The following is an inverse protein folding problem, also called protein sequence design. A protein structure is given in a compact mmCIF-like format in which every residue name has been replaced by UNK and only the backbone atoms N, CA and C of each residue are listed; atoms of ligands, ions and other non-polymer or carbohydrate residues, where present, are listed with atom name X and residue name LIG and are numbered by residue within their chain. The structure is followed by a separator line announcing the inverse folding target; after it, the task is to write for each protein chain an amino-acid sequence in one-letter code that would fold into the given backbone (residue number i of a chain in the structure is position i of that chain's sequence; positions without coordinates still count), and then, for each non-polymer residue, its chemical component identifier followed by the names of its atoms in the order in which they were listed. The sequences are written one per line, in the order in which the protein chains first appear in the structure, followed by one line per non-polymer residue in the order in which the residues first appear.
data_IF_560452585970
#
_entry.id   IF_560452585970
#
_cell.length_a   1.000
_cell.length_b   1.000
_cell.length_c   1.000
_cell.angle_alpha   90.00
_cell.angle_beta   90.00
_cell.angle_gamma   90.00
#
_symmetry.space_group_name_H-M   'P 1'
#
loop_
_entity.id
_entity.type
_entity.pdbx_description
1 polymer ?
#
# COMPACT_ATOMS: atom_id res chain seq x y z
N UNK A 1 8.88 -15.37 0.91
CA UNK A 1 7.55 -15.79 0.28
C UNK A 1 7.53 -15.86 -1.25
N UNK A 2 6.98 -16.98 -2.11
CA UNK A 2 6.91 -16.45 -3.78
C UNK A 2 6.46 -15.24 -3.57
N UNK A 3 6.79 -14.35 -5.00
CA UNK A 3 6.07 -13.07 -5.51
C UNK A 3 4.44 -13.40 -5.82
N UNK A 4 3.90 -12.72 -5.06
CA UNK A 4 2.05 -12.66 -5.52
C UNK A 4 1.47 -13.23 -4.45
N UNK A 5 2.26 -14.11 -3.04
CA UNK A 5 1.75 -14.37 -2.12
C UNK A 5 1.30 -13.67 -0.94
N UNK A 6 0.57 -13.81 0.12
CA UNK A 6 -0.10 -12.06 1.01
C UNK A 6 0.33 -12.98 2.66
N UNK A 7 0.56 -12.05 2.87
CA UNK A 7 0.80 -12.20 4.63
C UNK A 7 -0.61 -11.21 5.38
N UNK A 8 -1.33 -11.91 6.67
CA UNK A 8 -2.00 -11.39 7.10
C UNK A 8 -1.53 -11.09 8.69
N UNK A 9 -1.49 -10.19 9.30
CA UNK A 9 -0.84 -9.99 10.26
C UNK A 9 -1.90 -9.19 11.50
N UNK A 10 -1.72 -9.70 12.53
CA UNK A 10 -2.63 -8.86 13.84
C UNK A 10 -1.40 -8.16 14.23
N UNK A 11 -1.29 -6.65 14.87
CA UNK A 11 -0.73 -6.29 15.52
C UNK A 11 -1.55 -5.78 16.97
N UNK A 12 -0.59 -5.97 17.68
CA UNK A 12 -1.18 -6.17 19.33
C UNK A 12 -0.97 -4.52 19.57
N UNK A 13 -1.94 -3.88 20.61
CA UNK A 13 -2.07 -2.44 21.00
C UNK A 13 -0.60 -1.91 20.70
N UNK A 14 -0.11 -1.25 19.88
CA UNK A 14 1.18 -0.56 19.11
C UNK A 14 1.17 0.76 19.89
N UNK A 15 2.28 1.32 20.61
CA UNK A 15 2.76 2.81 21.06
C UNK A 15 3.01 3.36 19.54
N UNK A 16 1.85 4.70 19.01
CA UNK A 16 2.23 5.36 18.73
C UNK A 16 2.06 6.86 19.47
N UNK A 17 3.95 7.36 18.87
CA UNK A 17 4.18 8.35 19.35
C UNK A 17 4.50 9.51 18.07
N UNK A 18 4.00 10.11 18.19
CA UNK A 18 4.52 12.04 16.77
C UNK A 18 4.96 12.93 17.69
N UNK A 19 5.75 13.86 17.17
CA UNK A 19 6.02 15.11 18.13
C UNK A 19 5.74 16.16 16.24
N UNK A 20 4.73 16.58 16.54
CA UNK A 20 5.51 17.82 15.54
C UNK A 20 6.45 18.62 15.77
N UNK A 21 6.94 18.76 14.75
CA UNK A 21 9.03 19.29 14.54
C UNK A 21 8.60 20.81 13.28
N UNK A 22 7.39 20.24 12.83
CA UNK A 22 7.69 22.06 11.79
C UNK A 22 5.73 21.99 11.69
N UNK A 23 5.38 22.91 10.82
CA UNK A 23 3.83 23.04 10.20
C UNK A 23 3.38 21.83 10.00
N UNK A 24 4.48 21.49 8.79
CA UNK A 24 4.24 20.01 7.46
C UNK A 24 5.37 19.01 7.95
N UNK A 25 6.09 18.90 9.03
CA UNK A 25 6.56 18.08 9.59
C UNK A 25 6.09 17.48 10.98
N UNK A 26 6.27 16.22 10.99
CA UNK A 26 5.98 15.53 12.41
C UNK A 26 7.42 14.36 12.38
N UNK A 27 7.87 14.10 13.61
CA UNK A 27 8.66 12.71 13.52
C UNK A 27 7.61 12.27 14.16
N UNK A 28 7.76 10.30 13.75
CA UNK A 28 6.96 9.90 14.00
C UNK A 28 7.18 8.27 14.65
N UNK A 29 7.36 7.77 15.79
CA UNK A 29 7.93 6.28 15.89
C UNK A 29 6.61 5.34 16.59
N UNK A 30 6.49 4.52 15.81
CA UNK A 30 5.41 2.92 16.23
C UNK A 30 6.29 2.24 16.40
N UNK A 31 5.64 1.30 17.83
CA UNK A 31 6.15 0.06 17.99
C UNK A 31 5.34 -1.00 18.48
N UNK A 32 5.32 -2.05 18.12
CA UNK A 32 4.17 -3.07 19.01
C UNK A 32 4.66 -4.44 18.28
N UNK A 33 4.54 -5.91 18.96
CA UNK A 33 4.57 -6.78 18.48
C UNK A 33 3.33 -7.62 17.46
N UNK A 34 3.67 -7.86 16.54
CA UNK A 34 2.82 -8.47 15.75
C UNK A 34 2.87 -10.41 15.50
N UNK A 35 1.42 -10.20 15.21
CA UNK A 35 1.32 -12.31 15.22
C UNK A 35 0.70 -12.42 14.28
N UNK A 36 1.27 -13.76 13.45
CA UNK A 36 0.40 -13.95 12.85
C UNK A 36 -0.86 -14.59 12.91
N UNK A 37 -1.71 -13.76 11.38
CA UNK A 37 -3.21 -14.93 11.74
C UNK A 37 -3.13 -15.97 11.80
N UNK A 38 -2.51 -17.17 11.43
CA UNK A 38 -2.47 -18.60 11.40
C UNK A 38 -1.13 -19.09 12.42
N UNK A 39 -1.11 -20.24 12.56
CA UNK A 39 0.13 -21.48 13.01
C UNK A 39 0.64 -21.17 11.89
N UNK A 40 2.32 -21.22 11.64
CA UNK A 40 3.07 -21.43 10.96
C UNK A 40 3.07 -23.04 10.31
N UNK A 41 3.48 -23.51 9.34
CA UNK A 41 3.68 -24.95 9.40
C UNK A 41 4.83 -25.09 9.76
N UNK A 42 5.31 -25.99 9.83
CA UNK A 42 6.58 -26.53 10.56
C UNK A 42 7.84 -26.47 9.67
N UNK A 43 8.76 -26.42 10.12
CA UNK A 43 9.83 -25.74 9.83
C UNK A 43 10.32 -24.58 8.49
N UNK A 44 8.73 -23.78 9.15
CA UNK A 44 8.48 -22.45 8.00
C UNK A 44 9.16 -21.14 8.58
N UNK A 45 9.38 -20.27 7.96
CA UNK A 45 9.74 -19.04 8.18
C UNK A 45 11.00 -19.03 8.04
N UNK A 46 11.70 -17.82 8.88
CA UNK A 46 13.03 -17.59 9.36
C UNK A 46 13.72 -18.04 10.74
N UNK A 47 14.80 -18.20 11.16
CA UNK A 47 14.81 -18.55 12.49
C UNK A 47 14.82 -17.18 13.18
N UNK A 48 15.09 -17.15 14.49
CA UNK A 48 14.40 -16.22 15.64
C UNK A 48 16.06 -15.77 15.59
N UNK A 49 15.42 -14.49 15.94
CA UNK A 49 16.82 -13.15 15.73
C UNK A 49 16.72 -12.71 14.53
N UNK A 50 15.94 -13.09 13.60
CA UNK A 50 16.71 -12.20 11.81
C UNK A 50 15.76 -11.04 12.52
N UNK A 51 16.74 -10.01 11.59
CA UNK A 51 16.03 -8.81 11.70
C UNK A 51 15.88 -8.42 10.40
N UNK A 52 14.92 -7.36 9.98
CA UNK A 52 14.60 -6.95 8.90
C UNK A 52 14.56 -5.05 8.92
N UNK A 53 15.58 -4.68 7.63
CA UNK A 53 15.22 -3.12 7.15
C UNK A 53 14.40 -3.01 6.36
N UNK A 54 13.03 -2.41 6.35
CA UNK A 54 11.90 -1.86 5.37
C UNK A 54 11.90 -0.49 5.34
N UNK A 55 12.42 0.21 4.40
CA UNK A 55 11.89 1.32 3.99
C UNK A 55 9.98 1.12 3.63
N UNK A 56 9.15 2.20 4.33
CA UNK A 56 8.06 2.40 3.55
C UNK A 56 7.77 3.57 3.06
N UNK A 57 7.38 3.60 1.77
CA UNK A 57 6.61 4.45 1.36
C UNK A 57 5.09 4.07 1.13
N UNK A 58 4.00 5.22 1.82
CA UNK A 58 2.82 4.98 1.93
C UNK A 58 2.10 6.49 2.14
N UNK A 59 0.68 6.23 2.09
CA UNK A 59 -0.35 7.31 2.59
C UNK A 59 -0.82 6.95 3.58
N UNK A 60 -1.37 7.79 4.50
CA UNK A 60 -1.74 7.72 5.91
C UNK A 60 -3.21 8.30 5.62
N UNK A 61 -4.18 7.62 6.05
CA UNK A 61 -5.74 8.32 5.78
C UNK A 61 -5.88 8.24 7.01
N UNK A 62 -6.57 9.64 7.65
CA UNK A 62 -7.27 9.38 8.88
C UNK A 62 -8.14 10.47 9.33
N UNK A 63 -9.40 9.90 10.02
CA UNK A 63 -10.83 10.31 9.60
C UNK A 63 -11.48 10.24 11.80
N UNK A 64 -11.69 11.49 11.95
CA UNK A 64 -11.59 11.76 12.74
C UNK A 64 -13.49 11.53 13.28
N UNK A 65 -13.68 10.10 13.84
CA UNK A 65 -14.81 9.66 13.76
C UNK A 65 -16.01 9.60 15.37
N UNK A 66 -14.87 10.65 16.30
CA UNK A 66 -15.66 11.14 17.42
C UNK A 66 -14.50 12.10 18.23
N UNK A 67 -15.00 12.57 19.76
CA UNK A 67 -13.91 13.50 20.54
C UNK A 67 -12.46 12.67 20.98
N UNK A 68 -12.61 10.98 20.68
CA UNK A 68 -11.18 10.49 21.12
C UNK A 68 -10.44 9.36 20.18
N UNK A 69 -11.83 9.37 18.98
CA UNK A 69 -11.30 7.93 18.38
C UNK A 69 -11.14 8.38 16.48
N UNK A 70 -10.18 8.35 15.95
CA UNK A 70 -9.60 8.36 15.34
C UNK A 70 -9.33 7.16 14.00
N UNK A 71 -10.33 6.73 13.44
CA UNK A 71 -9.58 5.58 12.03
C UNK A 71 -8.54 6.12 11.29
N UNK A 72 -7.46 5.11 11.21
CA UNK A 72 -6.20 5.41 10.65
C UNK A 72 -6.02 3.92 9.35
N UNK A 73 -5.74 4.50 8.90
CA UNK A 73 -5.80 3.47 7.49
C UNK A 73 -4.39 4.20 6.51
N UNK A 74 -3.44 3.35 6.60
CA UNK A 74 -1.74 3.10 5.97
C UNK A 74 -2.18 2.32 4.35
N UNK A 75 -1.55 2.77 3.12
CA UNK A 75 -1.52 2.35 1.99
C UNK A 75 -0.48 2.59 1.45
N UNK A 76 0.34 1.58 0.97
CA UNK A 76 1.39 1.96 0.21
C UNK A 76 2.73 0.80 0.30
N UNK A 77 3.87 1.23 -0.38
CA UNK A 77 4.50 0.10 -0.72
C UNK A 77 6.30 -0.09 0.14
N UNK A 78 6.51 -1.32 0.43
CA UNK A 78 7.33 -1.38 1.23
C UNK A 78 9.00 -2.17 0.69
N UNK A 79 9.98 -1.52 0.63
CA UNK A 79 11.32 -1.60 0.38
C UNK A 79 12.05 -2.68 0.92
N UNK A 80 12.26 -3.53 0.70
CA UNK A 80 13.69 -4.33 1.89
C UNK A 80 15.06 -3.52 1.70
N UNK A 81 15.87 -2.70 2.30
CA UNK A 81 16.60 -2.09 2.44
C UNK A 81 18.20 -3.43 2.72
N UNK A 82 17.96 -4.38 4.09
CA UNK A 82 18.64 -4.82 4.03
C UNK A 82 18.05 -5.89 5.27
N UNK A 83 18.82 -7.06 5.87
CA UNK A 83 18.54 -8.16 6.73
C UNK A 83 19.68 -8.45 7.31
N UNK A 84 19.24 -9.10 8.67
CA UNK A 84 19.89 -9.15 9.71
C UNK A 84 20.17 -10.80 9.91
N UNK A 85 20.71 -11.71 9.50
CA UNK A 85 20.46 -13.33 9.63
C UNK A 85 20.84 -13.38 11.22
N UNK A 86 20.35 -14.19 12.08
CA UNK A 86 19.95 -15.05 13.18
C UNK A 86 21.54 -15.37 13.76
N UNK A 87 21.92 -14.86 14.91
CA UNK A 87 23.26 -15.36 15.39
C UNK A 87 24.05 -14.22 14.83
N UNK A 88 23.99 -13.27 14.32
CA UNK A 88 24.58 -12.37 13.67
C UNK A 88 24.29 -11.09 14.01
N UNK A 89 25.34 -10.40 14.23
CA UNK A 89 25.88 -8.64 15.04
C UNK A 89 24.82 -7.86 13.96
N UNK A 90 25.68 -8.14 13.16
CA UNK A 90 25.65 -6.81 11.66
C UNK A 90 24.51 -7.35 10.40
N UNK A 91 24.05 -6.08 10.27
CA UNK A 91 23.00 -6.09 8.94
C UNK A 91 23.72 -6.64 7.80
N UNK A 92 23.53 -6.93 6.48
CA UNK A 92 24.08 -7.37 5.75
C UNK A 92 24.68 -6.41 4.28
N UNK A 93 23.93 -5.44 5.05
CA UNK A 93 24.52 -4.34 4.33
C UNK A 93 25.09 -2.99 5.49
N UNK A 94 26.60 -1.92 4.82
CA UNK A 94 26.77 -1.17 5.81
C UNK A 94 25.63 -0.01 5.63
N UNK A 95 25.26 1.38 6.91
CA UNK A 95 24.93 2.08 6.96
C UNK A 95 24.91 3.06 5.67
N UNK A 96 26.10 3.06 5.16
CA UNK A 96 25.63 3.73 3.49
C UNK A 96 25.17 3.46 2.73
N UNK A 97 25.67 1.71 2.46
CA UNK A 97 25.04 1.11 1.16
C UNK A 97 23.74 0.92 1.25
N UNK A 98 22.87 0.47 2.85
CA UNK A 98 21.85 1.17 2.31
C UNK A 98 21.40 1.84 2.31
N UNK A 99 21.84 3.20 2.22
CA UNK A 99 21.71 5.03 2.13
C UNK A 99 21.32 5.12 0.58
N UNK A 100 22.48 4.20 -0.23
CA UNK A 100 22.46 4.28 -1.28
C UNK A 100 21.47 4.06 -2.08
N UNK A 101 21.38 3.10 -1.64
CA UNK A 101 20.11 2.00 -2.21
C UNK A 101 18.43 2.88 -2.26
N UNK A 102 18.29 3.12 -0.54
CA UNK A 102 16.99 4.22 -0.74
C UNK A 102 17.18 5.59 -1.56
N UNK A 103 18.77 5.77 -1.37
CA UNK A 103 18.38 6.74 -2.75
C UNK A 103 18.04 6.37 -4.32
N UNK A 104 18.62 5.02 -4.65
CA UNK A 104 18.20 5.00 -5.76
C UNK A 104 16.50 4.55 -6.45
N UNK A 105 15.96 3.62 -5.32
CA UNK A 105 15.03 3.72 -4.93
C UNK A 105 13.72 5.04 -5.04
N UNK A 106 14.37 5.96 -4.49
CA UNK A 106 13.97 7.39 -4.28
C UNK A 106 13.93 7.74 -5.68
N UNK A 107 14.92 8.40 -5.95
CA UNK A 107 15.23 8.54 -7.90
C UNK A 107 14.11 8.08 -8.98
N UNK A 108 14.07 6.59 -8.74
CA UNK A 108 13.53 5.50 -9.84
C UNK A 108 12.01 6.09 -9.36
N UNK A 109 11.45 5.96 -8.17
CA UNK A 109 10.06 6.96 -8.02
C UNK A 109 9.91 7.87 -8.42
N UNK A 110 10.67 8.58 -8.51
CA UNK A 110 10.72 10.16 -8.80
C UNK A 110 10.41 10.50 -9.77
N UNK A 111 11.48 9.75 -11.09
CA UNK A 111 11.52 9.16 -12.65
C UNK A 111 10.14 8.81 -12.91
N UNK A 112 9.39 8.13 -12.32
CA UNK A 112 8.38 7.36 -12.37
C UNK A 112 6.78 8.33 -12.60
N UNK A 113 7.14 8.93 -11.26
CA UNK A 113 6.21 10.04 -11.05
C UNK A 113 6.43 11.13 -12.47
N UNK A 114 7.67 11.39 -12.81
CA UNK A 114 7.52 12.48 -13.44
C UNK A 114 7.48 12.04 -15.37
N UNK A 115 7.61 10.70 -15.71
CA UNK A 115 7.90 10.15 -16.69
C UNK A 115 6.27 9.75 -17.52
N UNK A 116 5.06 9.63 -16.46
CA UNK A 116 3.80 10.01 -17.26
C UNK A 116 2.78 10.96 -16.31
N UNK A 117 2.48 11.72 -16.79
CA UNK A 117 1.38 12.73 -16.31
C UNK A 117 -0.14 12.13 -16.65
N UNK A 118 0.10 11.40 -17.50
CA UNK A 118 -1.02 10.79 -18.41
C UNK A 118 -1.33 9.53 -17.94
N UNK A 119 -0.87 8.89 -17.50
CA UNK A 119 -0.90 7.04 -17.06
C UNK A 119 -1.01 7.41 -15.87
N UNK A 120 -0.72 8.31 -14.99
CA UNK A 120 -0.86 8.56 -13.35
C UNK A 120 -2.29 9.23 -13.30
N UNK A 121 -2.86 10.08 -14.29
CA UNK A 121 -4.03 10.56 -14.49
C UNK A 121 -4.93 10.06 -13.21
N UNK A 122 -5.86 10.88 -12.26
CA UNK A 122 -6.66 10.03 -11.08
C UNK A 122 -7.64 9.65 -12.81
N UNK A 123 -8.33 8.57 -12.54
CA UNK A 123 -9.71 8.10 -13.41
C UNK A 123 -10.40 8.20 -12.43
N UNK A 124 -11.23 9.48 -12.87
CA UNK A 124 -12.63 9.79 -12.21
C UNK A 124 -13.75 8.51 -12.58
N UNK A 125 -14.31 8.49 -11.58
CA UNK A 125 -15.27 7.42 -10.74
C UNK A 125 -16.41 7.74 -11.46
N UNK A 126 -17.45 7.49 -11.21
CA UNK A 126 -19.40 7.14 -11.41
C UNK A 126 -20.16 6.25 -11.43
N UNK A 127 -20.12 5.46 -10.49
CA UNK A 127 -20.93 3.92 -10.65
C UNK A 127 -22.40 4.23 -9.63
N UNK A 128 -22.87 3.54 -10.14
CA UNK A 128 -24.52 3.71 -9.89
C UNK A 128 -24.21 1.75 -9.16
N UNK A 129 -24.50 1.77 -8.20
CA UNK A 129 -24.53 0.04 -7.33
C UNK A 129 -25.51 0.22 -6.05
N UNK A 130 -26.54 -0.70 -6.78
CA UNK A 130 -28.05 -0.62 -5.37
C UNK A 130 -28.69 0.24 -5.58
N UNK A 131 -28.94 1.15 -6.42
CA UNK A 131 -29.81 2.30 -6.42
C UNK A 131 -29.06 3.63 -5.54
N UNK A 132 -27.81 3.34 -5.56
CA UNK A 132 -26.89 4.58 -4.76
C UNK A 132 -25.59 4.90 -5.87
N UNK A 133 -25.47 6.28 -5.56
CA UNK A 133 -24.81 6.73 -6.58
C UNK A 133 -22.78 7.03 -6.04
N UNK A 134 -21.94 6.22 -6.34
CA UNK A 134 -20.73 6.77 -5.78
C UNK A 134 -19.68 7.56 -6.78
N UNK A 135 -19.28 8.88 -6.53
CA UNK A 135 -18.41 9.69 -7.25
C UNK A 135 -16.92 9.04 -6.45
N UNK A 136 -15.80 9.24 -7.53
CA UNK A 136 -14.92 9.58 -6.79
C UNK A 136 -13.42 9.21 -7.60
N UNK A 137 -12.80 8.69 -7.01
CA UNK A 137 -11.43 8.52 -8.20
C UNK A 137 -10.47 7.39 -7.99
N UNK A 138 -10.00 6.75 -9.21
CA UNK A 138 -9.25 5.58 -9.54
C UNK A 138 -7.80 6.39 -9.53
N UNK A 139 -6.75 6.19 -8.22
CA UNK A 139 -5.17 6.50 -8.56
C UNK A 139 -4.30 5.06 -9.10
N UNK A 140 -4.03 5.61 -10.48
CA UNK A 140 -3.01 4.47 -10.35
C UNK A 140 -1.63 4.19 -9.63
N UNK A 141 -1.62 3.30 -9.56
CA UNK A 141 -0.12 2.49 -8.97
C UNK A 141 0.76 2.39 -9.79
N UNK A 142 1.73 3.41 -9.96
CA UNK A 142 3.13 3.41 -11.01
C UNK A 142 3.66 2.02 -10.81
N UNK A 143 3.82 1.43 -10.09
CA UNK A 143 4.57 0.09 -9.80
C UNK A 143 3.86 -1.13 -10.51
N UNK A 144 2.39 -0.69 -10.42
CA UNK A 144 1.88 -1.65 -11.42
C UNK A 144 1.06 -1.36 -12.71
N UNK A 145 1.73 -0.72 -13.41
CA UNK A 145 1.12 -0.02 -14.66
C UNK A 145 2.18 -1.19 -15.47
N UNK A 146 1.52 -1.39 -16.67
CA UNK A 146 1.81 -2.20 -17.96
C UNK A 146 1.49 -1.59 -19.34
N UNK A 147 2.52 -1.60 -19.88
CA UNK A 147 1.23 -0.99 -21.45
C UNK A 147 0.07 -0.22 -21.52
N UNK A 148 0.32 0.90 -20.70
CA UNK A 148 -0.67 1.97 -20.65
C UNK A 148 -1.91 1.73 -20.06
N UNK A 149 -1.48 0.21 -19.10
CA UNK A 149 -3.09 -0.23 -18.31
C UNK A 149 -2.50 -0.55 -16.89
N UNK A 150 -2.85 0.35 -16.08
CA UNK A 150 -2.69 -0.25 -14.53
C UNK A 150 -3.72 -1.09 -13.86
N UNK A 151 -2.76 -1.94 -13.07
CA UNK A 151 -3.52 -3.73 -12.20
C UNK A 151 -3.82 -2.92 -10.68
N UNK A 152 -3.31 -2.58 -10.02
CA UNK A 152 -3.21 -2.15 -8.78
C UNK A 152 -3.85 -0.03 -8.81
N UNK A 153 -5.04 0.13 -8.15
CA UNK A 153 -4.86 1.50 -7.99
C UNK A 153 -5.65 1.25 -6.91
N UNK A 154 -5.20 2.83 -6.35
CA UNK A 154 -5.95 3.53 -5.00
C UNK A 154 -7.36 4.05 -5.13
N UNK A 155 -8.74 3.58 -4.28
CA UNK A 155 -9.94 4.03 -5.03
C UNK A 155 -10.18 4.91 -3.17
N UNK A 156 -10.67 6.27 -4.02
CA UNK A 156 -11.22 6.93 -3.18
C UNK A 156 -12.96 6.93 -3.84
N UNK A 157 -14.01 6.69 -2.61
CA UNK A 157 -15.09 6.84 -3.20
C UNK A 157 -15.83 7.96 -2.09
N UNK A 158 -16.64 8.94 -2.69
CA UNK A 158 -17.71 9.74 -1.79
C UNK A 158 -16.99 10.47 -0.68
N UNK A 159 -15.34 10.77 -1.18
CA UNK A 159 -14.88 11.54 -0.27
C UNK A 159 -13.99 10.35 0.87
N UNK A 160 -14.09 9.09 0.89
CA UNK A 160 -13.97 7.92 1.45
C UNK A 160 -12.72 6.94 0.71
N UNK A 161 -11.63 6.93 1.35
CA UNK A 161 -10.55 6.08 0.68
C UNK A 161 -10.82 4.42 1.30
N UNK A 162 -11.52 4.00 -0.03
CA UNK A 162 -12.43 2.34 -0.32
C UNK A 162 -11.07 1.18 0.19
N UNK A 163 -10.03 1.35 -0.78
CA UNK A 163 -8.38 0.52 -0.44
C UNK A 163 -8.19 0.56 -1.87
N UNK A 164 -6.75 -0.52 -2.07
CA UNK A 164 -6.53 -0.97 -2.93
C UNK A 164 -7.16 -1.66 -3.88
N UNK A 165 -7.60 -1.78 -5.42
CA UNK A 165 -8.09 -2.40 -6.19
C UNK A 165 -7.16 -3.04 -6.55
N UNK A 166 -6.79 -4.68 -7.27
CA UNK A 166 -6.20 -5.04 -7.85
C UNK A 166 -6.50 -5.85 -8.75
N UNK A 167 -6.17 -5.97 -9.59
CA UNK A 167 -6.44 -7.16 -11.26
C UNK A 167 -6.25 -8.61 -10.86
N UNK A 168 -6.87 -9.63 -10.76
CA UNK A 168 -6.08 -10.67 -11.19
C UNK A 168 -6.62 -11.90 -12.21
N UNK A 169 -6.31 -11.55 -13.58
CA UNK A 169 -7.09 -12.10 -15.03
C UNK A 169 -7.98 -11.10 -15.08
N UNK A 170 -9.05 -11.42 -15.37
CA UNK A 170 -10.42 -10.78 -15.58
C UNK A 170 -10.96 -10.36 -14.03
N UNK A 171 -10.76 -10.64 -13.40
CA UNK A 171 -11.69 -10.17 -11.83
C UNK A 171 -10.89 -9.30 -11.08
N UNK A 172 -11.66 -7.95 -11.09
CA UNK A 172 -10.92 -6.97 -9.78
C UNK A 172 -11.70 -7.23 -8.43
N UNK A 173 -10.52 -6.89 -7.78
CA UNK A 173 -10.56 -6.83 -6.14
C UNK A 173 -10.22 -5.86 -5.53
N UNK A 174 -10.77 -5.50 -4.48
CA UNK A 174 -10.78 -4.52 -3.23
C UNK A 174 -10.19 -4.94 -2.05
N UNK A 175 -9.52 -4.68 -1.32
CA UNK A 175 -8.85 -5.43 -0.41
C UNK A 175 -9.56 -5.52 0.79
N UNK A 176 -10.16 -4.13 1.28
CA UNK A 176 -11.47 -3.95 2.58
C UNK A 176 -12.66 -3.86 1.92
N UNK A 177 -12.94 -4.22 0.87
CA UNK A 177 -14.36 -4.05 0.32
C UNK A 177 -14.97 -5.81 0.00
N UNK A 178 -15.60 -6.23 1.03
CA UNK A 178 -16.59 -6.99 1.07
C UNK A 178 -17.46 -7.32 0.22
N UNK A 179 -17.87 -6.12 -0.35
CA UNK A 179 -19.03 -6.23 -1.60
C UNK A 179 -18.52 -6.44 -2.93
N UNK A 180 -18.10 -7.77 -3.69
CA UNK A 180 -17.77 -8.05 -5.13
C UNK A 180 -18.53 -7.19 -5.95
N UNK A 181 -19.59 -7.12 -6.13
CA UNK A 181 -20.37 -6.55 -6.95
C UNK A 181 -20.18 -5.12 -7.57
N UNK A 182 -19.77 -4.38 -6.19
CA UNK A 182 -19.37 -3.12 -6.34
C UNK A 182 -17.59 -3.16 -6.86
N UNK A 183 -16.86 -3.81 -6.21
CA UNK A 183 -15.62 -4.13 -6.69
C UNK A 183 -15.90 -4.43 -8.44
N UNK A 184 -16.40 -5.44 -8.72
CA UNK A 184 -16.63 -5.63 -10.41
C UNK A 184 -17.44 -4.42 -11.13
N UNK A 185 -18.60 -3.74 -10.35
CA UNK A 185 -18.95 -2.45 -11.12
C UNK A 185 -17.80 -1.59 -11.21
N UNK A 186 -16.77 -1.08 -9.87
CA UNK A 186 -15.44 0.05 -10.62
C UNK A 186 -14.47 -0.72 -11.50
N UNK A 187 -14.17 -1.95 -11.05
CA UNK A 187 -13.13 -2.66 -12.46
C UNK A 187 -13.82 -2.18 -13.78
N UNK A 188 -15.28 -2.63 -13.88
CA UNK A 188 -15.57 -2.26 -15.28
C UNK A 188 -15.29 -0.96 -15.97
N UNK A 189 -15.61 -0.12 -15.28
CA UNK A 189 -15.20 1.63 -15.44
C UNK A 189 -13.88 1.88 -15.72
N UNK A 190 -13.25 1.25 -14.95
CA UNK A 190 -11.80 1.29 -14.83
C UNK A 190 -11.17 0.62 -16.75
N UNK A 191 -11.54 -0.05 -16.72
CA UNK A 191 -11.18 -1.24 -18.08
C UNK A 191 -12.11 -0.75 -19.03
N UNK A 192 -12.92 0.15 -18.92
CA UNK A 192 -13.35 0.98 -20.16
C UNK A 192 -12.78 2.46 -20.43
N UNK A 193 -12.37 2.63 -18.86
CA UNK A 193 -11.26 4.31 -19.26
C UNK A 193 -10.46 3.52 -19.76
N UNK A 194 -9.56 2.76 -19.52
CA UNK A 194 -7.98 2.58 -20.43
C UNK A 194 -8.06 1.74 -21.95
N UNK A 195 -9.25 1.53 -22.28
CA UNK A 195 -10.31 1.10 -23.68
C UNK A 195 -10.16 2.44 -24.36
N UNK A 196 -11.03 3.67 -23.78
CA UNK A 196 -10.62 4.42 -24.85
C UNK A 196 -9.54 5.53 -24.78
N UNK A 197 -8.40 5.15 -24.14
CA UNK A 197 -7.61 6.25 -23.96
C UNK A 197 -6.29 5.67 -25.12
N UNK A 198 -6.29 4.23 -25.41
CA UNK A 198 -5.96 3.00 -26.17
C UNK A 198 -6.26 3.25 -27.89
#
# INVERSE_FOLDING_TARGET
MKVGRTHHWYYDKGDWKEKKITPEKWELAYSTTKRRAGKAPEGSGVPVGTGYHWFILAHQYVEKLNANDYMTQMVGIKYKLAHKRAGKDSWNAAGNAQKKHLIEILQSLIAELEADPEQLTPIPLKVEYKNKLYEGTAVPVPAACENGACFDLDITLNSKHIGMMRRAGDKWKITELKSQGLANAIGEQITQWYRKAA
#
